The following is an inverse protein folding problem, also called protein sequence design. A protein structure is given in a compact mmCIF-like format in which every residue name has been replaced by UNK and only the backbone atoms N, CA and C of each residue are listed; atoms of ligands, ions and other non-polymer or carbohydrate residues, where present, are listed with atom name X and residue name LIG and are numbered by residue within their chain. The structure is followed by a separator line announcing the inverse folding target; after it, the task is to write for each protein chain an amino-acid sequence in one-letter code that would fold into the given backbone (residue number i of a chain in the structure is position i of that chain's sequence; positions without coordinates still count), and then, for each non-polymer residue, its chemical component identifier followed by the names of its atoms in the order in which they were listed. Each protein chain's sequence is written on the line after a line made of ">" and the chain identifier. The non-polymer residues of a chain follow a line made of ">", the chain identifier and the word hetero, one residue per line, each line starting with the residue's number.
data_IF_795582525309
#
_entry.id   IF_795582525309
#
_cell.length_a   1.000
_cell.length_b   1.000
_cell.length_c   1.000
_cell.angle_alpha   90.00
_cell.angle_beta   90.00
_cell.angle_gamma   90.00
#
_symmetry.space_group_name_H-M   'P 1'
#
loop_
_entity.id
_entity.type
_entity.pdbx_description
1 polymer ?
#
# COMPACT_ATOMS: atom_id res chain seq x y z
N UNK A 1 28.04 9.14 9.62
CA UNK A 1 26.84 7.76 9.15
C UNK A 1 26.49 7.67 11.16
N UNK A 2 27.44 8.41 12.45
CA UNK A 2 27.48 8.25 13.48
C UNK A 2 26.79 9.59 13.76
N UNK A 3 26.65 10.76 13.08
CA UNK A 3 26.03 12.15 13.58
C UNK A 3 24.45 11.85 12.99
N UNK A 4 24.40 11.24 12.22
CA UNK A 4 22.88 11.04 12.19
C UNK A 4 22.22 9.71 13.15
N UNK A 5 22.80 9.09 13.87
CA UNK A 5 22.38 8.14 14.77
C UNK A 5 22.37 8.75 16.37
N UNK A 6 23.10 9.85 15.61
CA UNK A 6 23.35 10.85 17.05
C UNK A 6 21.98 12.10 17.46
N UNK A 7 21.65 11.85 16.00
CA UNK A 7 20.76 13.08 16.21
C UNK A 7 19.10 12.91 17.43
N UNK A 8 18.77 13.64 18.45
CA UNK A 8 17.54 13.57 19.24
C UNK A 8 16.57 13.71 18.29
N UNK A 9 15.28 13.42 18.94
CA UNK A 9 13.78 13.59 18.79
C UNK A 9 13.47 15.33 18.81
N UNK A 10 14.53 15.93 19.03
CA UNK A 10 14.18 17.48 18.93
C UNK A 10 14.79 18.03 18.06
N UNK A 11 16.25 17.37 17.72
CA UNK A 11 17.22 17.75 16.30
C UNK A 11 16.44 17.20 14.64
N UNK A 12 16.08 15.92 14.85
CA UNK A 12 15.28 15.15 13.66
C UNK A 12 13.89 16.08 12.52
N UNK A 13 13.42 16.74 13.69
CA UNK A 13 11.68 17.55 12.82
C UNK A 13 12.85 18.97 12.56
N UNK A 14 13.77 19.21 12.81
CA UNK A 14 14.07 20.30 11.47
C UNK A 14 15.24 19.96 10.46
N UNK A 15 15.43 18.67 9.98
CA UNK A 15 16.07 18.57 8.93
C UNK A 15 15.06 19.30 7.80
N UNK A 16 15.36 19.30 6.66
CA UNK A 16 15.07 20.09 5.65
C UNK A 16 15.08 18.79 4.47
N UNK A 17 14.01 19.25 3.69
CA UNK A 17 13.65 18.07 2.50
C UNK A 17 15.37 18.04 1.83
N UNK A 18 15.73 19.22 1.97
CA UNK A 18 17.03 19.13 0.87
C UNK A 18 18.11 18.13 1.80
N UNK A 19 18.66 17.93 2.78
CA UNK A 19 19.60 17.82 3.73
C UNK A 19 18.63 15.70 3.95
N UNK A 20 17.77 15.71 3.90
CA UNK A 20 17.45 14.57 3.72
C UNK A 20 17.57 13.80 2.65
N UNK A 21 17.35 14.80 1.27
CA UNK A 21 17.54 14.18 0.33
C UNK A 21 19.08 13.91 -0.12
N UNK A 22 19.83 14.55 0.50
CA UNK A 22 21.53 14.63 0.63
C UNK A 22 22.02 13.20 1.01
N UNK A 23 21.25 12.43 2.17
CA UNK A 23 21.85 11.73 2.84
C UNK A 23 21.93 10.57 1.98
N UNK A 24 23.25 9.99 1.80
CA UNK A 24 23.07 8.25 1.97
C UNK A 24 21.74 7.22 2.25
N UNK A 25 22.19 6.63 1.09
CA UNK A 25 21.28 5.08 1.63
C UNK A 25 21.88 4.46 2.94
N UNK A 26 22.97 4.31 2.99
CA UNK A 26 23.66 4.09 4.73
C UNK A 26 22.92 4.76 5.81
N UNK A 27 22.98 6.28 5.49
CA UNK A 27 22.34 7.17 6.50
C UNK A 27 21.19 7.03 6.76
N UNK A 28 20.40 6.96 5.75
CA UNK A 28 18.78 6.45 5.91
C UNK A 28 18.85 5.40 6.34
N UNK A 29 18.83 4.44 6.30
CA UNK A 29 19.13 3.44 6.59
C UNK A 29 19.16 3.06 8.52
N UNK A 30 20.01 4.48 9.03
CA UNK A 30 20.29 4.01 10.31
C UNK A 30 19.16 5.24 11.49
N UNK A 31 19.13 5.98 10.27
CA UNK A 31 17.67 6.76 11.42
C UNK A 31 17.37 6.02 12.34
N UNK A 32 17.20 6.61 13.40
CA UNK A 32 16.41 5.97 14.30
C UNK A 32 14.70 5.93 13.89
N UNK A 33 13.76 5.12 14.53
CA UNK A 33 12.15 4.97 14.24
C UNK A 33 11.52 6.39 15.07
N UNK A 34 11.92 6.63 16.23
CA UNK A 34 11.92 8.31 16.71
C UNK A 34 12.25 9.01 15.75
N UNK A 35 12.98 9.15 15.34
CA UNK A 35 13.82 10.59 14.42
C UNK A 35 12.60 10.00 13.11
N UNK A 36 12.54 9.26 12.83
CA UNK A 36 11.52 9.18 11.56
C UNK A 36 10.40 9.46 12.21
N UNK A 37 9.16 9.25 13.08
CA UNK A 37 7.99 9.33 13.02
C UNK A 37 7.70 11.11 13.24
N UNK A 38 8.79 11.65 13.78
CA UNK A 38 9.36 13.35 13.75
C UNK A 38 9.64 14.32 12.56
N UNK A 39 9.87 13.41 11.54
CA UNK A 39 10.32 14.22 10.21
C UNK A 39 9.08 14.77 9.76
N UNK A 40 9.15 15.98 9.21
CA UNK A 40 8.19 16.87 8.55
C UNK A 40 7.55 16.12 7.22
N UNK A 41 6.61 16.21 6.87
CA UNK A 41 6.11 15.81 5.59
C UNK A 41 6.67 15.91 4.03
N UNK A 42 7.47 16.96 4.33
CA UNK A 42 8.75 17.57 3.02
C UNK A 42 9.68 16.95 3.20
N UNK A 43 10.59 16.51 4.24
CA UNK A 43 11.31 15.20 4.57
C UNK A 43 11.19 14.29 4.33
N UNK A 44 9.78 13.22 4.53
CA UNK A 44 9.49 12.22 3.55
C UNK A 44 9.66 12.49 2.64
N UNK A 45 8.48 13.29 2.03
CA UNK A 45 8.51 13.37 0.12
C UNK A 45 10.12 13.11 -0.79
N UNK A 46 10.76 14.21 -0.04
CA UNK A 46 12.39 14.53 -0.21
C UNK A 46 12.81 13.13 -0.11
N UNK A 47 12.20 11.96 -0.07
CA UNK A 47 13.31 10.09 0.26
C UNK A 47 13.05 10.10 -1.22
N UNK A 48 14.30 9.98 -1.98
CA UNK A 48 14.69 8.68 -3.02
C UNK A 48 14.37 7.55 -3.30
N UNK A 49 14.13 7.34 -4.22
CA UNK A 49 13.58 5.95 -4.60
C UNK A 49 14.61 4.88 -3.61
N UNK A 50 16.04 5.33 -3.96
CA UNK A 50 17.45 4.43 -3.53
C UNK A 50 17.03 4.44 -1.83
N UNK A 51 16.81 5.62 -1.15
CA UNK A 51 16.63 5.79 0.09
C UNK A 51 15.57 4.59 0.46
N UNK A 52 14.05 5.08 -0.45
CA UNK A 52 13.11 4.33 0.39
C UNK A 52 13.41 2.46 0.14
N UNK A 53 14.33 2.43 -0.96
CA UNK A 53 14.62 1.10 -0.54
C UNK A 53 15.30 0.48 0.45
N UNK A 54 16.15 1.55 0.95
CA UNK A 54 16.79 1.33 1.98
C UNK A 54 16.37 1.19 3.44
N UNK A 55 15.29 1.30 3.64
CA UNK A 55 14.41 1.46 4.85
C UNK A 55 14.18 -0.04 5.45
N UNK A 56 14.21 0.06 6.34
CA UNK A 56 13.68 -1.56 7.25
C UNK A 56 12.47 -1.49 7.18
N UNK A 57 11.68 -2.74 7.32
CA UNK A 57 10.12 -3.29 7.51
C UNK A 57 9.73 -2.02 9.06
N UNK A 58 10.67 -2.20 10.05
CA UNK A 58 10.44 -1.25 11.08
C UNK A 58 10.51 0.15 10.87
N UNK A 59 11.15 0.71 9.89
CA UNK A 59 11.14 1.62 10.00
C UNK A 59 10.21 2.33 9.23
N UNK A 60 9.79 1.47 8.09
CA UNK A 60 8.92 1.51 7.08
C UNK A 60 7.26 1.70 8.21
N UNK A 61 7.31 0.55 9.09
CA UNK A 61 5.82 0.37 9.75
C UNK A 61 5.93 1.76 11.12
N UNK A 62 6.77 2.56 11.16
CA UNK A 62 7.34 3.35 12.29
C UNK A 62 6.69 4.85 12.00
N UNK A 63 6.58 4.81 10.30
CA UNK A 63 6.34 5.81 9.87
C UNK A 63 4.74 6.18 10.14
N UNK A 64 4.68 7.67 10.52
CA UNK A 64 2.58 7.57 10.77
C UNK A 64 1.60 7.40 9.30
N UNK A 65 0.49 7.32 9.78
CA UNK A 65 -0.46 7.22 8.65
C UNK A 65 -0.09 8.51 7.55
N UNK A 66 -0.19 9.42 8.12
CA UNK A 66 -0.09 11.18 7.45
C UNK A 66 1.05 11.33 6.83
N UNK A 67 2.51 10.89 7.41
CA UNK A 67 3.81 10.78 6.83
C UNK A 67 3.82 9.73 5.59
N UNK A 68 2.91 8.49 5.60
CA UNK A 68 3.12 7.05 4.67
C UNK A 68 2.23 7.89 3.48
N UNK A 69 1.15 8.75 3.38
CA UNK A 69 0.61 8.95 2.35
C UNK A 69 1.52 10.39 1.91
N UNK A 70 2.44 11.35 2.41
CA UNK A 70 3.69 11.84 2.00
C UNK A 70 4.56 11.00 0.76
N UNK A 71 5.07 10.07 1.10
CA UNK A 71 5.98 9.29 0.13
C UNK A 71 5.64 9.03 -0.96
N UNK A 72 6.50 9.53 -1.78
CA UNK A 72 6.43 9.48 -3.13
C UNK A 72 5.79 8.56 -3.97
N UNK A 73 4.89 8.26 -5.30
CA UNK A 73 4.50 7.09 -6.00
C UNK A 73 5.75 6.31 -6.37
N UNK A 74 6.84 6.93 -6.98
CA UNK A 74 8.31 5.92 -7.20
C UNK A 74 8.40 5.60 -6.08
N UNK A 75 9.14 6.11 -4.82
CA UNK A 75 9.62 5.31 -3.43
C UNK A 75 8.68 4.40 -2.94
N UNK A 76 7.24 4.36 -3.03
CA UNK A 76 6.30 3.27 -2.54
C UNK A 76 6.40 1.78 -3.27
N UNK A 77 6.36 2.46 -4.74
CA UNK A 77 6.77 1.11 -5.65
C UNK A 77 7.91 0.61 -5.64
N UNK A 78 8.90 1.36 -5.06
CA UNK A 78 10.06 0.89 -4.85
C UNK A 78 10.40 0.21 -3.20
N UNK A 79 9.97 0.17 -2.53
CA UNK A 79 9.51 -0.40 -1.29
C UNK A 79 9.59 -2.01 -1.57
N UNK A 80 10.02 -2.64 -0.76
CA UNK A 80 10.19 -4.23 -0.96
C UNK A 80 9.55 -5.01 -0.56
N UNK A 81 8.31 -5.94 -1.41
CA UNK A 81 7.12 -6.51 -1.19
C UNK A 81 7.51 -6.65 0.14
N UNK A 82 7.90 -7.57 1.35
CA UNK A 82 8.16 -7.63 2.37
C UNK A 82 7.76 -6.28 3.41
N UNK A 83 7.91 -5.07 2.96
CA UNK A 83 8.04 -3.94 3.83
C UNK A 83 6.39 -3.59 3.70
N UNK A 84 5.51 -4.21 2.74
CA UNK A 84 4.15 -4.15 2.13
C UNK A 84 3.43 -4.50 3.60
N UNK A 85 3.89 -6.68 3.53
CA UNK A 85 3.30 -7.02 4.81
C UNK A 85 3.45 -6.10 5.87
N UNK A 86 4.08 -5.32 6.37
CA UNK A 86 4.32 -5.27 7.77
C UNK A 86 4.10 -3.72 8.05
N UNK A 87 3.35 -3.66 6.66
CA UNK A 87 2.41 -1.96 6.94
C UNK A 87 0.91 -2.14 8.11
N UNK A 88 1.09 -1.14 8.98
CA UNK A 88 -0.32 -1.15 9.92
C UNK A 88 -1.66 -1.00 8.88
N UNK A 89 -2.97 -1.62 9.66
CA UNK A 89 -3.68 -1.06 9.00
C UNK A 89 -4.18 0.58 8.66
N UNK A 90 -4.04 0.84 9.65
CA UNK A 90 -3.35 2.90 9.77
C UNK A 90 -3.12 3.31 8.26
N UNK A 91 -1.56 2.83 8.42
CA UNK A 91 -0.66 3.51 7.16
C UNK A 91 -1.66 2.34 5.47
N UNK A 92 -2.04 1.21 5.95
CA UNK A 92 -2.98 1.12 4.63
C UNK A 92 -4.19 1.61 4.21
N UNK A 93 -4.87 2.05 5.61
CA UNK A 93 -6.05 3.11 5.02
C UNK A 93 -5.65 4.42 4.40
N UNK A 94 -4.51 4.75 4.31
CA UNK A 94 -4.28 6.45 4.46
C UNK A 94 -3.50 5.80 3.00
N UNK A 95 -3.46 4.81 2.10
CA UNK A 95 -2.75 4.73 1.18
C UNK A 95 -3.73 5.40 0.27
N UNK A 96 -2.76 6.69 -1.18
CA UNK A 96 -3.80 7.31 -1.62
C UNK A 96 -4.08 6.39 -3.12
N UNK A 97 -4.72 7.19 -4.47
CA UNK A 97 -5.32 6.52 -5.52
C UNK A 97 -4.08 6.37 -6.10
N UNK A 98 -3.24 7.32 -5.97
CA UNK A 98 -2.04 8.06 -7.51
C UNK A 98 -1.09 6.60 -6.34
N UNK A 99 -0.53 6.56 -4.78
CA UNK A 99 -0.02 5.05 -4.42
C UNK A 99 -0.30 3.94 -4.58
N UNK A 100 -1.52 3.52 -4.59
CA UNK A 100 -1.94 2.66 -5.40
C UNK A 100 -2.05 1.97 -6.44
N UNK A 101 -2.14 3.22 -7.03
CA UNK A 101 -1.35 2.72 -8.57
C UNK A 101 -0.33 2.21 -8.97
N UNK A 102 0.96 2.88 -8.53
CA UNK A 102 1.96 2.99 -8.32
C UNK A 102 2.62 1.71 -7.45
N UNK A 103 2.04 0.72 -6.90
CA UNK A 103 2.05 -0.09 -6.49
C UNK A 103 2.17 -1.60 -7.47
N UNK A 104 3.32 -2.59 -7.27
CA UNK A 104 3.40 -3.51 -7.83
C UNK A 104 2.91 -4.59 -8.03
N UNK A 105 2.05 -5.60 -8.81
CA UNK A 105 1.38 -6.92 -7.94
C UNK A 105 2.07 -7.64 -7.13
N UNK A 106 3.38 -7.08 -7.68
CA UNK A 106 4.19 -8.42 -6.21
C UNK A 106 3.61 -7.77 -5.19
N UNK A 107 3.60 -6.68 -4.53
CA UNK A 107 3.42 -5.54 -3.50
C UNK A 107 1.58 -5.56 -3.07
N UNK A 108 0.63 -5.55 -4.02
CA UNK A 108 -0.60 -5.85 -3.93
C UNK A 108 -0.79 -7.40 -3.17
N UNK A 109 -0.19 -8.10 -4.15
CA UNK A 109 0.26 -9.71 -3.96
C UNK A 109 0.29 -10.25 -2.28
N UNK A 110 0.99 -9.34 -2.09
CA UNK A 110 1.58 -9.42 -0.26
C UNK A 110 0.78 -9.00 0.62
N UNK A 111 -0.37 -8.19 0.29
CA UNK A 111 -1.37 -7.73 1.45
C UNK A 111 -2.52 -8.56 1.76
N UNK A 112 -2.37 -8.60 3.31
CA UNK A 112 -3.30 -9.73 4.16
C UNK A 112 -4.61 -9.04 3.79
N UNK A 113 -5.33 -10.54 4.27
CA UNK A 113 -7.04 -10.16 4.11
C UNK A 113 -7.38 -8.73 4.75
N UNK A 114 -6.75 -8.63 6.19
CA UNK A 114 -7.14 -7.93 6.92
C UNK A 114 -6.76 -6.34 6.49
N UNK A 115 -5.23 -6.43 5.58
CA UNK A 115 -5.02 -4.91 5.18
C UNK A 115 -5.40 -4.80 4.00
N UNK A 116 -6.09 -5.64 3.46
CA UNK A 116 -6.90 -5.61 1.91
C UNK A 116 -8.46 -4.93 2.47
N UNK A 117 -9.02 -5.17 3.56
CA UNK A 117 -10.50 -4.69 3.97
C UNK A 117 -10.45 -3.31 4.42
N UNK A 118 -8.82 -2.80 4.78
CA UNK A 118 -8.66 -1.34 4.96
C UNK A 118 -8.09 -0.48 3.79
N UNK A 119 -7.95 -0.78 2.69
CA UNK A 119 -7.95 -0.63 1.58
C UNK A 119 -9.34 0.75 1.25
N UNK A 120 -9.34 1.95 0.72
CA UNK A 120 -10.88 2.56 0.57
C UNK A 120 -11.36 2.42 -0.67
N UNK A 121 -12.93 2.62 -0.66
CA UNK A 121 -13.04 1.62 -1.76
C UNK A 121 -12.73 3.03 -3.09
N UNK A 122 -12.26 4.21 -2.66
CA UNK A 122 -11.81 4.67 -3.83
C UNK A 122 -10.03 3.91 -4.44
N UNK A 123 -9.43 3.86 -3.75
CA UNK A 123 -8.18 3.12 -3.39
C UNK A 123 -8.88 1.74 -4.41
N UNK A 124 -9.35 1.02 -3.73
CA UNK A 124 -9.72 -0.62 -4.63
C UNK A 124 -10.20 -0.36 -5.93
N UNK A 125 -10.54 1.00 -6.38
CA UNK A 125 -11.53 1.81 -7.82
C UNK A 125 -10.09 2.23 -8.61
N UNK A 126 -9.34 2.42 -7.91
CA UNK A 126 -7.88 2.75 -8.86
C UNK A 126 -6.95 1.34 -8.56
N UNK A 127 -7.49 0.44 -8.80
CA UNK A 127 -6.53 -1.21 -8.79
C UNK A 127 -6.93 -0.97 -10.27
N UNK A 128 -5.61 -1.51 -11.16
CA UNK A 128 -5.67 -2.00 -12.10
C UNK A 128 -6.13 -3.66 -12.40
N UNK A 129 -6.36 -3.96 -13.73
CA UNK A 129 -6.83 -5.63 -13.77
C UNK A 129 -5.85 -6.39 -13.37
N UNK A 130 -4.39 -6.30 -13.31
CA UNK A 130 -3.54 -7.00 -13.03
C UNK A 130 -2.81 -6.70 -11.45
N UNK A 131 -3.47 -5.87 -10.69
CA UNK A 131 -3.61 -5.75 -9.34
C UNK A 131 -4.49 -6.65 -8.65
N UNK A 132 -5.39 -6.27 -9.34
CA UNK A 132 -6.64 -7.01 -8.79
C UNK A 132 -6.51 -8.74 -9.15
N UNK A 133 -5.65 -9.15 -10.22
CA UNK A 133 -5.65 -10.37 -10.47
C UNK A 133 -4.61 -11.21 -9.71
N UNK A 134 -3.89 -10.12 -9.12
CA UNK A 134 -2.30 -10.41 -7.81
C UNK A 134 -2.95 -10.46 -6.57
N UNK A 135 -4.18 -9.99 -5.72
CA UNK A 135 -4.72 -10.12 -4.81
C UNK A 135 -4.77 -11.90 -4.50
N UNK A 136 -4.23 -12.03 -3.23
CA UNK A 136 -4.35 -13.47 -2.98
C UNK A 136 -6.04 -14.04 -3.04
N UNK A 137 -5.86 -15.07 -3.16
CA UNK A 137 -7.80 -15.88 -3.38
C UNK A 137 -8.43 -15.32 -2.17
N UNK A 138 -7.64 -16.12 -0.69
CA UNK A 138 -7.99 -16.17 0.56
C UNK A 138 -8.73 -14.73 1.08
N UNK A 139 -7.66 -13.64 0.31
CA UNK A 139 -7.67 -12.28 0.74
C UNK A 139 -8.69 -11.10 0.47
N UNK A 140 -9.40 -12.04 -0.82
CA UNK A 140 -10.64 -11.31 -1.19
C UNK A 140 -11.72 -12.05 -0.37
N UNK A 141 -12.04 -12.64 0.42
CA UNK A 141 -13.07 -12.83 1.35
C UNK A 141 -13.19 -11.63 2.42
N UNK A 142 -12.36 -11.18 2.64
CA UNK A 142 -11.95 -9.85 3.97
C UNK A 142 -12.20 -8.77 2.75
N UNK A 143 -12.60 -8.64 1.31
CA UNK A 143 -13.32 -7.50 0.80
C UNK A 143 -14.51 -7.13 1.80
N UNK A 144 -14.94 -5.80 1.77
CA UNK A 144 -16.11 -5.74 2.11
C UNK A 144 -16.78 -5.03 0.68
N UNK A 145 -18.45 -5.50 0.86
CA UNK A 145 -19.22 -5.17 -0.03
C UNK A 145 -19.04 -3.87 -1.05
N UNK A 146 -18.48 -2.81 -0.39
CA UNK A 146 -18.50 -1.32 -0.97
C UNK A 146 -17.33 -1.54 -1.46
N UNK A 147 -16.23 -2.21 -1.15
CA UNK A 147 -14.72 -2.15 -2.02
C UNK A 147 -15.14 -3.49 -3.05
N UNK A 148 -16.07 -4.54 -2.97
CA UNK A 148 -16.38 -5.31 -4.18
C UNK A 148 -17.17 -4.58 -5.25
N UNK A 149 -17.88 -3.89 -5.01
CA UNK A 149 -18.53 -2.72 -5.70
C UNK A 149 -17.87 -1.87 -6.40
N UNK A 150 -16.87 -1.02 -5.59
CA UNK A 150 -15.66 0.03 -6.29
C UNK A 150 -14.81 -1.06 -7.37
N UNK A 151 -14.98 -2.30 -7.12
CA UNK A 151 -14.12 -2.65 -8.40
C UNK A 151 -14.67 -2.08 -10.03
N UNK A 152 -13.67 -2.12 -10.66
CA UNK A 152 -13.89 -1.72 -11.73
C UNK A 152 -14.72 -2.93 -13.19
N UNK A 153 -15.54 -2.72 -13.99
CA UNK A 153 -15.84 -3.98 -14.67
C UNK A 153 -15.19 -4.76 -15.10
N UNK A 154 -13.77 -4.18 -15.89
CA UNK A 154 -12.49 -4.80 -16.58
C UNK A 154 -11.49 -5.69 -15.50
N UNK A 155 -11.91 -4.56 -14.53
CA UNK A 155 -10.86 -5.20 -13.36
C UNK A 155 -11.19 -6.43 -12.80
N UNK A 156 -12.54 -7.18 -12.53
CA UNK A 156 -13.71 -7.93 -12.00
C UNK A 156 -13.33 -9.17 -13.23
N UNK A 157 -13.86 -8.90 -14.30
CA UNK A 157 -13.97 -9.47 -15.37
C UNK A 157 -12.18 -10.75 -15.43
N UNK A 158 -11.37 -9.47 -15.19
CA UNK A 158 -9.76 -10.42 -15.35
C UNK A 158 -9.50 -11.46 -13.78
N UNK A 159 -10.22 -11.33 -12.53
CA UNK A 159 -10.18 -12.18 -11.47
C UNK A 159 -10.66 -13.49 -11.81
N UNK A 160 -9.87 -14.58 -11.27
CA UNK A 160 -9.79 -15.89 -11.19
C UNK A 160 -11.13 -16.47 -10.58
N UNK A 161 -11.06 -17.29 -11.48
CA UNK A 161 -12.55 -18.27 -10.97
C UNK A 161 -12.46 -18.20 -9.18
N UNK A 162 -10.99 -19.10 -8.49
CA UNK A 162 -10.47 -19.39 -7.58
C UNK A 162 -10.88 -17.71 -6.09
N UNK A 163 -10.65 -16.73 -7.11
CA UNK A 163 -10.83 -15.16 -5.75
C UNK A 163 -12.09 -15.27 -6.47
N UNK A 164 -13.13 -15.38 -7.31
CA UNK A 164 -14.46 -15.04 -7.38
C UNK A 164 -14.88 -16.26 -6.61
N UNK A 165 -14.74 -17.36 -6.49
CA UNK A 165 -15.63 -18.41 -5.33
C UNK A 165 -15.10 -17.79 -3.82
N UNK A 166 -13.90 -17.13 -3.58
CA UNK A 166 -13.78 -16.56 -2.16
C UNK A 166 -14.84 -15.49 -2.05
N UNK A 167 -15.28 -14.48 -2.78
CA UNK A 167 -16.57 -13.86 -2.40
C UNK A 167 -17.61 -14.33 -1.17
N UNK A 168 -18.02 -13.61 -0.63
CA UNK A 168 -19.52 -14.17 0.04
C UNK A 168 -20.68 -14.39 -0.59
N UNK A 169 -21.31 -15.24 -0.97
CA UNK A 169 -22.07 -15.47 -1.67
C UNK A 169 -23.51 -14.38 -1.11
N UNK A 170 -23.89 -14.25 0.46
CA UNK A 170 -24.52 -13.83 0.90
C UNK A 170 -24.45 -12.70 1.11
N UNK A 171 -23.48 -11.71 1.00
CA UNK A 171 -23.57 -10.09 0.84
C UNK A 171 -22.26 -9.75 -0.26
N UNK A 172 -21.06 -9.92 -0.54
CA UNK A 172 -20.02 -9.56 -1.94
C UNK A 172 -20.55 -9.98 -2.92
N UNK A 173 -21.15 -11.03 -3.29
CA UNK A 173 -21.84 -11.61 -4.48
C UNK A 173 -23.07 -10.87 -4.90
N UNK A 174 -24.27 -10.37 -3.64
CA UNK A 174 -25.37 -9.76 -3.99
C UNK A 174 -24.81 -8.51 -3.89
N UNK A 175 -24.02 -8.38 -3.91
CA UNK A 175 -23.51 -6.89 -3.98
C UNK A 175 -22.88 -6.20 -5.06
N UNK A 176 -22.19 -7.51 -6.39
CA UNK A 176 -22.18 -7.13 -7.23
C UNK A 176 -23.30 -6.06 -8.62
N UNK A 177 -22.82 -5.27 -8.90
CA UNK A 177 -23.34 -4.62 -10.00
C UNK A 177 -24.10 -5.44 -11.16
N UNK A 178 -24.68 -4.94 -11.56
CA UNK A 178 -25.47 -5.54 -13.21
C UNK A 178 -24.49 -6.19 -14.18
N UNK A 179 -23.70 -4.51 -14.38
CA UNK A 179 -22.58 -4.52 -15.14
C UNK A 179 -21.06 -5.20 -14.89
N UNK A 180 -20.73 -6.06 -13.18
CA UNK A 180 -20.27 -6.76 -12.48
C UNK A 180 -20.32 -7.82 -13.30
N UNK A 181 -21.73 -8.48 -12.98
CA UNK A 181 -22.26 -10.07 -13.27
C UNK A 181 -22.14 -10.02 -14.91
N UNK A 182 -22.80 -8.73 -15.34
CA UNK A 182 -22.27 -9.51 -17.04
C UNK A 182 -21.40 -9.30 -17.83
N UNK A 183 -20.13 -9.21 -16.74
CA UNK A 183 -18.51 -8.84 -16.84
C UNK A 183 -17.88 -10.63 -16.65
N UNK A 184 -18.33 -11.41 -15.69
CA UNK A 184 -17.91 -12.37 -15.30
C UNK A 184 -18.37 -13.64 -16.62
N UNK A 185 -17.09 -14.47 -16.44
CA UNK A 185 -17.52 -15.79 -17.55
C UNK A 185 -17.85 -17.02 -17.26
N UNK A 186 -17.94 -17.52 -17.81
CA UNK A 186 -19.00 -19.33 -17.27
C UNK A 186 -17.78 -20.04 -16.60
N UNK A 187 -16.57 -19.78 -16.64
CA UNK A 187 -15.69 -20.56 -15.58
C UNK A 187 -15.80 -19.91 -14.27
N UNK A 188 -16.08 -18.51 -13.83
CA UNK A 188 -16.49 -17.39 -12.69
C UNK A 188 -17.72 -17.62 -12.48
N UNK A 189 -18.55 -18.36 -13.11
CA UNK A 189 -19.52 -18.58 -12.37
C UNK A 189 -19.83 -20.17 -12.10
N UNK A 190 -18.98 -20.69 -12.26
CA UNK A 190 -19.46 -22.40 -11.77
C UNK A 190 -18.21 -22.44 -10.80
#
# INVERSE_FOLDING_TARGET
>A
TDQIVALSSTQAPKLSAQQIAALSTTQVSKLGVDNLKVLSYDAIEALSVSQAKALSSTQVSALTSAQFKHLGTSAIAALASDRIVNLTNDQVAAITTDQVQALTTSQIGNLSGAQLEKLTTSAVAALSASQIKAIDSAAVANMTTDQVKAIKVEALGGMSSAQISQLVATTQIKALTTAQVNALDSAQLK
#
